data_IF_829442353030
#
_entry.id   IF_829442353030
#
_cell.length_a   1.000
_cell.length_b   1.000
_cell.length_c   1.000
_cell.angle_alpha   90.00
_cell.angle_beta   90.00
_cell.angle_gamma   90.00
#
_symmetry.space_group_name_H-M   'P 1'
#
loop_
_entity.id
_entity.type
_entity.pdbx_description
1 polymer ?
#
# COMPACT_ATOMS: atom_id res chain seq x y z
N UNK A 1 10.33 -46.53 10.99
CA UNK A 1 10.73 -46.30 10.19
C UNK A 1 10.26 -44.60 9.13
N UNK A 2 9.36 -44.20 9.77
CA UNK A 2 8.50 -42.96 9.76
C UNK A 2 8.76 -42.00 10.74
N UNK A 3 9.78 -41.61 11.10
CA UNK A 3 9.96 -40.45 11.64
C UNK A 3 11.20 -39.65 11.56
N UNK A 4 12.02 -40.02 10.52
CA UNK A 4 13.33 -39.42 10.02
C UNK A 4 13.09 -38.83 9.16
N UNK A 5 12.43 -39.13 8.25
CA UNK A 5 11.85 -38.12 6.86
C UNK A 5 11.84 -36.96 7.32
N UNK A 6 10.29 -36.78 7.80
CA UNK A 6 9.85 -35.71 8.82
C UNK A 6 10.90 -34.62 9.23
N UNK A 7 12.10 -35.10 10.15
CA UNK A 7 13.16 -34.35 10.85
C UNK A 7 14.07 -33.70 9.62
N UNK A 8 14.53 -34.51 8.74
CA UNK A 8 15.20 -34.31 7.47
C UNK A 8 14.82 -32.99 6.84
N UNK A 9 13.20 -33.38 6.47
CA UNK A 9 12.85 -32.06 5.75
C UNK A 9 12.52 -30.57 6.51
N UNK A 10 11.98 -30.92 7.82
CA UNK A 10 12.62 -29.77 8.48
C UNK A 10 13.87 -28.77 8.80
N UNK A 11 14.51 -29.99 9.47
CA UNK A 11 16.22 -29.55 8.69
C UNK A 11 16.95 -28.72 7.72
N UNK A 12 15.97 -29.37 6.72
CA UNK A 12 16.70 -28.70 5.06
C UNK A 12 15.95 -27.37 4.82
N UNK A 13 14.66 -27.84 5.33
CA UNK A 13 13.53 -26.47 5.42
C UNK A 13 14.43 -25.15 6.17
N UNK A 14 15.04 -25.38 7.19
CA UNK A 14 15.64 -24.45 8.16
C UNK A 14 16.96 -23.96 7.59
N UNK A 15 17.22 -24.68 6.93
CA UNK A 15 18.96 -23.98 6.11
C UNK A 15 18.64 -23.54 4.52
N UNK A 16 17.89 -23.59 4.06
CA UNK A 16 17.61 -23.07 2.59
C UNK A 16 16.88 -21.26 2.97
N UNK A 17 16.65 -21.16 3.79
CA UNK A 17 15.81 -19.75 4.26
C UNK A 17 16.80 -19.02 5.07
N UNK A 18 17.87 -19.81 5.64
CA UNK A 18 18.88 -18.94 6.32
C UNK A 18 20.06 -18.73 5.33
N UNK A 19 19.94 -19.11 4.35
CA UNK A 19 21.45 -19.25 3.16
C UNK A 19 20.89 -17.80 2.72
N UNK A 20 19.46 -17.53 2.55
CA UNK A 20 19.16 -15.90 1.80
C UNK A 20 19.20 -14.63 2.71
N UNK A 21 19.69 -14.81 3.73
CA UNK A 21 19.87 -13.77 4.63
C UNK A 21 21.33 -13.33 4.90
N UNK A 22 22.35 -13.39 3.43
CA UNK A 22 23.79 -13.57 3.82
C UNK A 22 24.34 -11.76 3.66
N UNK A 23 24.63 -11.58 5.09
CA UNK A 23 25.78 -10.12 5.52
C UNK A 23 25.38 -8.74 4.96
N UNK A 24 24.60 -7.92 6.15
CA UNK A 24 24.64 -6.24 5.96
C UNK A 24 24.18 -5.82 7.21
N UNK A 25 24.83 -5.75 8.46
CA UNK A 25 25.12 -5.10 9.55
C UNK A 25 26.00 -4.43 10.07
N UNK A 26 25.99 -3.28 10.25
CA UNK A 26 26.77 -2.02 10.97
C UNK A 26 26.08 -1.66 12.09
N UNK A 27 26.67 -1.80 13.43
CA UNK A 27 26.13 -1.38 14.41
C UNK A 27 26.61 -0.47 15.31
N UNK A 28 25.14 0.52 15.35
CA UNK A 28 25.15 1.94 15.93
C UNK A 28 24.52 2.00 17.47
N UNK A 29 25.19 2.15 18.66
CA UNK A 29 24.64 1.83 20.04
C UNK A 29 24.74 3.80 20.66
N UNK A 30 23.54 3.76 21.12
CA UNK A 30 23.14 4.90 22.29
C UNK A 30 22.16 5.20 22.88
N UNK A 31 21.92 5.51 23.81
CA UNK A 31 21.08 5.56 25.56
C UNK A 31 20.41 6.75 25.35
N UNK A 32 18.86 7.16 26.11
CA UNK A 32 18.31 7.99 27.30
C UNK A 32 16.85 8.23 26.78
N UNK A 33 16.31 7.72 28.09
CA UNK A 33 15.45 8.30 28.64
C UNK A 33 13.77 9.02 28.03
N UNK A 34 12.68 8.35 28.09
CA UNK A 34 11.49 8.72 28.83
C UNK A 34 11.04 9.74 28.60
N UNK A 35 9.75 9.79 26.81
CA UNK A 35 8.99 10.69 27.06
C UNK A 35 8.99 11.36 25.54
N UNK A 36 8.93 10.67 23.84
CA UNK A 36 9.07 10.83 22.93
C UNK A 36 8.48 10.15 21.93
N UNK A 37 8.16 10.47 20.45
CA UNK A 37 8.34 9.46 19.13
C UNK A 37 9.82 9.02 19.33
N UNK A 38 9.80 8.07 18.66
CA UNK A 38 11.22 7.08 18.64
C UNK A 38 12.26 7.97 18.09
N UNK A 39 13.53 7.19 18.50
CA UNK A 39 14.42 8.04 17.61
C UNK A 39 14.88 8.48 16.56
N UNK A 40 15.40 9.42 15.75
CA UNK A 40 16.01 9.57 14.78
C UNK A 40 17.29 9.00 13.99
N UNK A 41 17.23 8.34 13.37
CA UNK A 41 19.18 7.93 12.73
C UNK A 41 19.68 8.86 11.91
N UNK A 42 20.57 9.09 12.35
CA UNK A 42 21.33 10.29 11.78
C UNK A 42 21.83 10.65 10.60
N UNK A 43 21.09 9.90 9.76
CA UNK A 43 21.24 10.19 7.80
C UNK A 43 20.29 9.73 7.13
N UNK A 44 18.99 9.63 7.18
CA UNK A 44 17.94 9.20 6.52
C UNK A 44 17.27 9.91 7.11
N UNK A 45 15.63 10.45 6.65
CA UNK A 45 14.74 11.20 6.74
C UNK A 45 13.08 10.25 7.15
N UNK A 46 13.96 9.20 8.51
CA UNK A 46 12.57 8.56 8.38
C UNK A 46 12.58 8.12 9.80
N UNK A 47 11.51 8.15 9.77
CA UNK A 47 10.45 7.69 11.54
C UNK A 47 10.36 6.31 12.02
N UNK A 48 10.85 6.27 12.95
CA UNK A 48 10.82 4.75 13.33
C UNK A 48 9.48 4.42 14.59
N UNK A 49 8.71 3.88 13.98
CA UNK A 49 7.52 3.32 14.99
C UNK A 49 8.03 1.97 15.41
N UNK A 50 8.24 1.86 16.39
CA UNK A 50 8.75 0.29 16.83
C UNK A 50 7.29 -0.56 18.16
N UNK A 51 6.86 -1.00 17.53
CA UNK A 51 6.07 -1.10 18.75
C UNK A 51 5.92 -2.80 19.59
N UNK A 52 7.24 -2.85 19.51
CA UNK A 52 7.88 -4.05 20.60
C UNK A 52 8.19 -2.88 21.60
N UNK A 53 8.58 -1.33 21.54
CA UNK A 53 8.54 -0.51 22.91
C UNK A 53 7.50 0.18 22.71
N UNK A 54 7.10 1.11 22.19
CA UNK A 54 5.71 1.85 22.42
C UNK A 54 4.61 1.08 23.04
N UNK A 55 4.48 2.57 23.76
CA UNK A 55 3.00 1.80 24.93
C UNK A 55 1.83 2.25 24.01
N UNK A 56 1.79 3.41 23.48
CA UNK A 56 0.84 3.61 22.26
C UNK A 56 1.26 4.00 20.60
N UNK A 57 1.79 3.42 20.17
CA UNK A 57 2.08 4.07 18.63
C UNK A 57 1.05 4.52 17.45
N UNK A 58 1.82 5.59 17.34
CA UNK A 58 1.01 6.14 16.17
C UNK A 58 1.98 6.91 14.99
N UNK A 59 1.39 7.42 13.82
CA UNK A 59 1.94 7.59 13.00
C UNK A 59 1.82 9.33 12.97
N UNK A 60 2.95 9.59 12.07
CA UNK A 60 2.64 11.31 11.97
C UNK A 60 1.50 11.93 11.14
N UNK A 61 0.74 12.44 11.89
CA UNK A 61 -0.75 13.16 11.10
C UNK A 61 0.08 14.47 10.38
N UNK A 62 0.34 14.51 8.61
CA UNK A 62 1.02 14.57 7.52
C UNK A 62 -0.01 14.66 6.35
N UNK A 63 0.01 15.29 5.24
CA UNK A 63 -0.80 15.67 4.32
C UNK A 63 -0.10 13.85 3.45
N UNK A 64 0.90 13.54 3.06
CA UNK A 64 1.54 12.01 3.48
C UNK A 64 2.39 11.61 3.79
N UNK A 65 1.95 10.13 4.52
CA UNK A 65 2.47 8.92 4.93
C UNK A 65 2.78 8.11 4.39
N UNK A 66 4.14 7.24 4.25
CA UNK A 66 4.92 6.26 3.25
C UNK A 66 5.06 5.59 4.56
N UNK A 67 4.58 4.66 4.88
CA UNK A 67 4.65 2.95 5.84
C UNK A 67 5.56 2.41 5.32
N UNK A 68 6.81 1.64 5.56
CA UNK A 68 7.40 0.48 4.83
C UNK A 68 7.57 -0.88 6.29
N UNK A 69 7.57 -1.65 6.10
CA UNK A 69 7.22 -3.02 6.99
C UNK A 69 8.19 -3.67 6.70
N UNK A 70 8.87 -4.02 7.25
CA UNK A 70 9.97 -5.24 7.11
C UNK A 70 9.92 -6.39 7.50
N UNK A 71 10.83 -7.06 6.47
CA UNK A 71 10.74 -9.05 6.37
C UNK A 71 11.38 -9.44 7.56
N UNK A 72 11.24 -10.62 7.55
CA UNK A 72 12.17 -11.78 8.66
C UNK A 72 13.12 -11.45 9.19
N UNK A 73 13.65 -11.35 10.05
CA UNK A 73 15.03 -11.34 10.77
C UNK A 73 15.11 -9.55 10.87
N UNK A 74 13.92 -8.82 10.12
CA UNK A 74 14.38 -7.33 9.70
C UNK A 74 14.26 -5.98 10.82
N UNK A 75 14.25 -6.77 12.01
CA UNK A 75 13.72 -5.76 13.20
C UNK A 75 15.05 -4.59 13.30
N UNK A 76 16.09 -5.02 13.11
CA UNK A 76 17.25 -3.60 13.25
C UNK A 76 17.59 -3.74 12.12
N UNK A 77 17.09 -3.75 10.54
CA UNK A 77 17.90 -2.90 9.28
C UNK A 77 16.41 -2.75 8.80
N UNK A 78 15.20 -2.64 9.41
CA UNK A 78 13.99 -2.20 8.85
C UNK A 78 13.99 -0.55 8.80
N UNK A 79 14.73 0.00 9.44
CA UNK A 79 14.54 1.80 9.43
C UNK A 79 16.09 1.79 7.73
N UNK A 80 16.74 0.95 7.92
CA UNK A 80 17.57 1.17 6.68
C UNK A 80 16.92 1.20 5.29
N UNK A 81 15.97 -0.38 5.27
CA UNK A 81 15.70 -0.83 4.31
C UNK A 81 14.12 0.30 3.69
N UNK A 82 14.02 0.93 4.83
CA UNK A 82 12.61 2.33 4.65
C UNK A 82 13.56 3.19 3.98
N UNK A 83 14.49 3.55 4.58
CA UNK A 83 15.31 4.49 3.87
C UNK A 83 15.92 4.43 2.50
N UNK A 84 16.13 3.27 2.28
CA UNK A 84 16.51 2.82 0.80
C UNK A 84 15.68 2.69 -0.10
N UNK A 85 14.58 2.57 0.71
CA UNK A 85 13.63 2.69 -0.67
C UNK A 85 12.64 4.33 -1.13
N UNK A 86 12.95 4.80 -0.14
CA UNK A 86 13.05 6.38 -0.21
C UNK A 86 13.97 6.64 -1.05
N UNK A 87 14.95 6.13 -1.22
CA UNK A 87 15.95 6.55 -2.20
C UNK A 87 15.40 6.39 -3.20
N UNK A 88 15.11 4.98 -3.92
CA UNK A 88 14.11 4.74 -4.94
C UNK A 88 13.69 5.61 -5.54
N UNK A 89 12.78 5.44 -4.88
CA UNK A 89 11.70 6.50 -5.22
C UNK A 89 11.45 7.56 -5.27
N UNK A 90 12.33 8.76 -4.59
CA UNK A 90 13.17 9.85 -4.67
C UNK A 90 13.72 9.97 -6.21
N UNK A 91 14.28 8.85 -6.54
CA UNK A 91 14.97 8.36 -7.96
C UNK A 91 13.51 8.31 -9.16
N UNK A 92 12.81 8.04 -8.52
CA UNK A 92 11.42 7.48 -9.51
C UNK A 92 10.44 8.91 -9.73
N UNK A 93 10.95 10.19 -8.73
CA UNK A 93 9.77 11.21 -8.73
C UNK A 93 9.30 11.57 -8.30
N UNK A 94 9.18 10.52 -6.96
CA UNK A 94 8.24 10.45 -5.63
C UNK A 94 8.71 11.06 -4.71
N UNK A 95 8.13 11.64 -3.62
CA UNK A 95 9.10 12.01 -2.26
C UNK A 95 7.94 12.17 -1.52
N UNK A 96 7.74 11.06 -0.29
CA UNK A 96 6.19 11.48 0.60
C UNK A 96 6.79 12.22 1.61
N UNK A 97 5.67 12.89 2.79
CA UNK A 97 6.10 14.26 3.41
C UNK A 97 6.62 13.76 4.38
N UNK A 98 6.38 12.46 5.01
CA UNK A 98 7.13 11.21 5.88
C UNK A 98 7.13 10.04 5.48
N UNK A 99 8.57 9.58 5.82
CA UNK A 99 8.82 7.94 5.77
C UNK A 99 9.06 7.36 6.76
N UNK A 100 8.04 6.29 7.79
CA UNK A 100 7.92 5.66 8.44
C UNK A 100 8.65 4.34 8.42
N UNK A 101 9.10 3.69 9.09
CA UNK A 101 9.67 2.33 9.31
C UNK A 101 8.70 1.61 10.41
N UNK A 102 8.24 0.55 10.18
CA UNK A 102 7.23 -0.09 11.03
C UNK A 102 7.89 -0.74 11.56
N UNK A 103 8.31 -1.11 12.41
CA UNK A 103 8.73 -2.47 13.53
C UNK A 103 8.20 -2.99 14.23
N UNK A 104 8.17 -4.23 13.75
CA UNK A 104 7.66 -5.40 14.73
C UNK A 104 8.40 -6.34 15.01
N UNK A 105 7.95 -7.62 16.42
CA UNK A 105 9.24 -8.19 16.23
C UNK A 105 8.95 -9.51 15.15
N UNK A 106 9.70 -9.94 14.40
CA UNK A 106 10.29 -10.51 13.59
C UNK A 106 11.19 -11.65 13.36
N UNK A 107 11.54 -11.84 15.01
CA UNK A 107 12.93 -12.64 15.14
C UNK A 107 12.41 -14.33 15.45
N UNK A 108 11.21 -14.83 15.88
CA UNK A 108 11.07 -15.73 16.01
C UNK A 108 11.74 -17.30 14.99
N UNK A 109 12.24 -17.57 15.11
CA UNK A 109 12.75 -18.65 14.11
C UNK A 109 12.01 -19.89 13.69
N UNK A 110 10.60 -19.87 14.23
CA UNK A 110 9.67 -21.16 14.43
C UNK A 110 8.67 -20.56 13.16
N UNK A 111 8.78 -20.91 11.55
CA UNK A 111 8.03 -20.33 10.61
C UNK A 111 6.34 -20.56 11.15
N UNK A 112 5.89 -21.61 11.63
CA UNK A 112 4.53 -21.09 11.81
C UNK A 112 4.18 -19.73 13.08
N UNK A 113 5.29 -20.03 14.00
CA UNK A 113 4.80 -18.98 15.03
C UNK A 113 5.14 -17.47 14.28
N UNK A 114 6.50 -17.36 13.73
CA UNK A 114 6.45 -16.22 12.34
C UNK A 114 5.45 -15.90 11.64
N UNK A 115 4.29 -16.42 11.23
CA UNK A 115 3.39 -15.91 10.92
C UNK A 115 2.40 -15.72 11.48
N UNK A 116 1.91 -16.59 12.68
CA UNK A 116 1.11 -15.53 13.65
C UNK A 116 1.72 -14.69 13.97
N UNK A 117 3.29 -14.23 14.23
CA UNK A 117 3.70 -12.94 14.40
C UNK A 117 2.88 -12.07 13.59
N UNK A 118 3.09 -11.90 12.42
CA UNK A 118 2.83 -11.19 11.21
C UNK A 118 1.79 -10.78 11.65
N UNK A 119 0.65 -11.76 11.88
CA UNK A 119 -0.54 -11.19 11.76
C UNK A 119 -1.02 -10.70 13.02
N UNK A 120 -0.64 -10.85 13.64
CA UNK A 120 -0.38 -9.98 14.82
C UNK A 120 -0.20 -8.46 14.70
N UNK A 121 0.75 -8.54 14.28
CA UNK A 121 2.03 -7.12 13.69
C UNK A 121 0.46 -6.13 12.38
N UNK A 122 -0.16 -7.18 11.82
CA UNK A 122 -1.30 -6.43 10.75
C UNK A 122 -2.25 -6.18 11.88
N UNK A 123 -2.68 -7.10 12.60
CA UNK A 123 -3.53 -6.20 13.39
C UNK A 123 -3.48 -5.18 13.77
N UNK A 124 -2.08 -5.23 14.77
CA UNK A 124 -1.81 -4.07 15.10
C UNK A 124 -1.33 -2.31 14.56
N UNK A 125 -1.09 -2.52 13.27
CA UNK A 125 -1.09 -1.59 12.15
C UNK A 125 -2.42 -1.47 11.65
N UNK A 126 -3.01 -2.17 11.62
CA UNK A 126 -4.60 -1.65 11.41
C UNK A 126 -5.39 -0.75 12.48
N UNK A 127 -4.63 -1.07 13.72
CA UNK A 127 -5.03 0.13 14.83
C UNK A 127 -4.67 1.23 14.66
N UNK A 128 -3.37 1.00 14.50
CA UNK A 128 -2.88 2.85 13.89
C UNK A 128 -3.39 3.06 13.08
N UNK A 129 -3.43 2.62 11.58
CA UNK A 129 -4.15 3.31 10.59
C UNK A 129 -5.51 4.09 10.69
N UNK A 130 -6.28 3.25 11.61
CA UNK A 130 -7.38 3.29 11.86
C UNK A 130 -6.97 5.11 12.67
N UNK A 131 -6.26 5.17 13.85
CA UNK A 131 -6.04 6.22 14.74
C UNK A 131 -5.65 7.39 13.51
N UNK A 132 -4.68 7.22 12.96
CA UNK A 132 -3.92 8.15 11.88
C UNK A 132 -5.23 8.77 11.05
N UNK A 133 -6.15 7.90 10.39
CA UNK A 133 -7.29 8.71 9.74
C UNK A 133 -7.82 9.42 10.40
N UNK A 134 -8.32 9.25 11.27
CA UNK A 134 -9.87 9.50 12.56
C UNK A 134 -8.45 11.10 12.82
N UNK A 135 -7.57 11.18 13.01
CA UNK A 135 -6.36 12.33 13.60
C UNK A 135 -6.00 13.08 12.29
N UNK A 136 -6.46 12.76 10.81
CA UNK A 136 -6.77 13.66 9.74
C UNK A 136 -5.37 13.69 9.37
N UNK A 137 -4.25 12.30 8.89
CA UNK A 137 -3.73 11.79 7.85
C UNK A 137 -4.32 12.34 6.31
N UNK A 138 -3.83 12.57 5.54
CA UNK A 138 -4.42 13.13 4.41
C UNK A 138 -4.35 11.93 3.52
N UNK A 139 -2.81 11.21 2.90
CA UNK A 139 -3.13 10.11 2.51
C UNK A 139 -1.91 9.00 3.02
N UNK A 140 -2.23 7.88 2.80
CA UNK A 140 -1.37 6.72 3.89
C UNK A 140 -1.06 5.35 2.48
N UNK A 141 0.59 5.65 2.39
CA UNK A 141 0.77 4.46 1.52
C UNK A 141 1.81 3.38 2.17
N UNK A 142 1.40 2.19 1.77
CA UNK A 142 2.24 0.73 2.53
C UNK A 142 2.81 0.07 2.04
N UNK A 143 4.41 -0.31 2.18
CA UNK A 143 5.11 -0.78 1.30
C UNK A 143 5.06 -2.11 2.65
N UNK A 144 5.69 -3.81 1.99
CA UNK A 144 5.63 -4.57 2.87
C UNK A 144 7.01 -5.63 2.27
N UNK A 145 8.26 -5.67 2.28
CA UNK A 145 9.15 -6.50 2.03
C UNK A 145 9.13 -7.80 2.67
N UNK A 146 8.86 -9.23 2.25
CA UNK A 146 8.88 -10.52 2.56
C UNK A 146 7.38 -10.56 3.17
N UNK A 147 7.90 -11.27 4.73
CA UNK A 147 6.89 -11.42 5.71
C UNK A 147 6.10 -9.60 5.79
N UNK A 148 6.91 -8.46 5.88
CA UNK A 148 6.07 -7.46 5.64
C UNK A 148 5.07 -7.00 4.70
N UNK A 149 5.15 -7.84 3.92
CA UNK A 149 4.42 -7.84 2.74
C UNK A 149 3.17 -8.67 3.18
N UNK A 150 2.99 -9.65 4.18
CA UNK A 150 1.75 -9.82 4.81
C UNK A 150 1.29 -9.29 5.79
N UNK A 151 2.13 -8.50 6.93
CA UNK A 151 1.43 -7.52 7.71
C UNK A 151 0.42 -6.39 7.15
N UNK A 152 1.22 -5.85 5.96
CA UNK A 152 0.24 -4.56 4.95
C UNK A 152 -0.65 -5.48 4.26
N UNK A 153 -1.00 -6.55 3.72
CA UNK A 153 -2.72 -7.21 3.26
C UNK A 153 -3.13 -7.75 4.54
N UNK A 154 -2.26 -8.56 5.44
CA UNK A 154 -3.00 -8.56 7.14
C UNK A 154 -4.29 -7.21 7.65
N UNK A 155 -3.06 -6.21 7.77
CA UNK A 155 -3.99 -4.54 8.07
C UNK A 155 -5.06 -4.06 7.23
N UNK A 156 -5.23 -4.77 6.09
CA UNK A 156 -6.41 -4.13 5.24
C UNK A 156 -7.67 -5.34 5.39
N UNK A 157 -7.67 -6.52 5.37
CA UNK A 157 -8.41 -7.71 6.05
C UNK A 157 -8.77 -7.19 7.16
N UNK A 158 -8.09 -6.67 8.50
CA UNK A 158 -8.64 -6.45 9.60
C UNK A 158 -9.34 -4.81 9.80
N UNK A 159 -8.79 -4.36 8.55
CA UNK A 159 -9.25 -2.79 9.03
C UNK A 159 -10.38 -2.86 8.66
N UNK A 160 -11.96 -2.07 9.43
CA UNK A 160 -13.12 -2.05 8.85
C UNK A 160 -13.74 -1.08 7.98
N UNK A 161 -14.89 -1.55 7.15
CA UNK A 161 -15.05 -0.88 5.95
C UNK A 161 -15.19 0.71 6.75
N UNK A 162 -14.55 1.64 5.67
CA UNK A 162 -14.46 3.01 5.88
C UNK A 162 -13.71 3.95 6.36
N UNK A 163 -12.21 2.80 6.61
CA UNK A 163 -11.19 3.43 6.70
C UNK A 163 -10.03 2.65 4.85
N UNK A 164 -10.09 3.76 4.19
CA UNK A 164 -9.16 3.15 2.72
C UNK A 164 -7.81 4.18 3.13
N UNK A 165 -6.45 2.97 2.57
CA UNK A 165 -5.10 2.93 2.41
C UNK A 165 -5.34 3.47 0.95
N UNK A 166 -4.39 4.64 0.20
CA UNK A 166 -4.35 4.78 -1.43
C UNK A 166 -3.19 4.33 -1.88
N UNK A 167 -2.43 3.44 -1.54
CA UNK A 167 -1.90 2.42 -1.79
C UNK A 167 -0.83 1.51 -1.26
N UNK A 168 -1.35 0.38 -1.64
CA UNK A 168 -0.05 -0.84 -0.93
C UNK A 168 0.44 -1.61 -2.10
N UNK A 169 2.05 -1.79 -1.70
CA UNK A 169 2.92 -2.73 -2.52
C UNK A 169 3.61 -3.77 -1.89
N UNK A 170 3.20 -4.74 -1.80
CA UNK A 170 3.67 -5.80 -1.28
C UNK A 170 4.95 -6.31 -1.83
N UNK A 171 6.01 -6.36 -1.40
CA UNK A 171 7.30 -7.15 -2.18
C UNK A 171 7.56 -8.00 -1.60
N UNK A 172 8.13 -9.00 -2.91
CA UNK A 172 8.43 -10.54 -2.94
C UNK A 172 7.79 -11.30 -1.44
N UNK A 173 6.48 -10.93 -1.55
CA UNK A 173 5.47 -10.65 -0.36
C UNK A 173 5.48 -13.09 -0.07
N UNK A 174 5.58 -13.24 1.07
CA UNK A 174 5.74 -14.63 1.61
C UNK A 174 3.99 -15.59 1.60
N UNK A 175 3.53 -15.68 1.04
CA UNK A 175 2.17 -16.02 0.49
C UNK A 175 1.77 -16.71 -0.76
N UNK A 176 0.62 -17.49 -0.30
CA UNK A 176 0.23 -18.29 -1.25
C UNK A 176 -0.49 -17.16 -1.88
N UNK A 177 -0.92 -17.75 -3.20
CA UNK A 177 -1.08 -16.76 -4.38
C UNK A 177 -2.73 -16.54 -4.50
N UNK A 178 -3.55 -17.70 -3.54
CA UNK A 178 -5.12 -18.07 -3.42
C UNK A 178 -5.19 -16.87 -2.28
N UNK A 179 -4.48 -16.68 -1.50
CA UNK A 179 -4.94 -15.70 -0.71
C UNK A 179 -5.66 -14.41 -1.23
N UNK A 180 -5.02 -13.66 -2.48
CA UNK A 180 -6.06 -12.13 -2.73
C UNK A 180 -7.23 -12.97 -3.65
N UNK A 181 -7.51 -13.55 -4.06
CA UNK A 181 -8.09 -14.20 -5.21
C UNK A 181 -9.71 -14.43 -4.78
N UNK A 182 -10.47 -14.60 -4.78
CA UNK A 182 -12.26 -14.46 -4.73
C UNK A 182 -12.08 -15.74 -3.50
N UNK A 183 -12.96 -15.47 -2.50
CA UNK A 183 -12.66 -16.29 -1.15
C UNK A 183 -11.24 -16.21 -0.20
N UNK A 184 -10.40 -15.83 -0.86
CA UNK A 184 -9.09 -16.14 -0.44
C UNK A 184 -9.08 -14.86 0.90
N UNK A 185 -7.87 -14.65 1.87
CA UNK A 185 -8.01 -14.84 2.96
C UNK A 185 -8.32 -12.68 3.05
N UNK A 186 -6.87 -12.07 1.80
CA UNK A 186 -7.06 -10.92 1.62
C UNK A 186 -7.98 -9.98 0.59
N UNK A 187 -8.92 -10.99 0.47
CA UNK A 187 -9.81 -10.39 -0.86
C UNK A 187 -10.54 -9.27 -0.22
N UNK A 188 -11.81 -9.65 0.62
CA UNK A 188 -12.44 -8.57 0.78
C UNK A 188 -11.56 -7.43 1.48
N UNK A 189 -10.35 -7.53 2.14
CA UNK A 189 -9.46 -6.19 2.47
C UNK A 189 -8.97 -5.33 1.77
N UNK A 190 -8.46 -6.10 0.75
CA UNK A 190 -7.92 -5.28 -0.78
C UNK A 190 -8.86 -4.95 -1.77
N UNK A 191 -10.16 -5.39 -1.44
CA UNK A 191 -11.34 -4.27 -2.37
C UNK A 191 -11.94 -3.36 -1.97
N UNK A 192 -11.73 -3.63 -0.42
CA UNK A 192 -12.49 -2.62 0.69
C UNK A 192 -11.99 -1.39 1.11
N UNK A 193 -10.66 -1.57 1.49
CA UNK A 193 -9.53 -1.16 2.07
C UNK A 193 -8.68 -0.52 1.45
N UNK A 194 -8.50 -0.39 0.26
CA UNK A 194 -7.14 0.09 -0.72
C UNK A 194 -7.45 0.75 -1.85
N UNK A 195 -7.07 1.99 -2.12
CA UNK A 195 -7.30 2.66 -3.52
C UNK A 195 -6.62 1.54 -4.48
N UNK A 196 -5.57 1.30 -4.69
CA UNK A 196 -4.36 0.25 -5.04
C UNK A 196 -3.68 -0.58 -4.49
N UNK A 197 -3.71 -1.69 -4.80
CA UNK A 197 -2.52 -3.07 -4.29
C UNK A 197 -2.12 -3.35 -5.32
N UNK A 198 -0.40 -3.30 -5.58
CA UNK A 198 1.07 -3.83 -6.95
C UNK A 198 1.47 -4.80 -5.67
N UNK A 199 1.39 -5.94 -6.49
CA UNK A 199 2.10 -7.16 -5.73
C UNK A 199 3.28 -6.86 -6.51
N UNK A 200 4.45 -6.83 -5.81
CA UNK A 200 5.69 -6.75 -6.59
C UNK A 200 6.31 -8.45 -6.36
N UNK A 201 6.53 -9.26 -7.54
CA UNK A 201 6.92 -10.27 -7.88
C UNK A 201 8.12 -10.51 -8.45
N UNK A 202 8.88 -11.37 -8.47
CA UNK A 202 10.50 -11.98 -9.05
C UNK A 202 10.39 -13.25 -9.28
N UNK A 203 10.43 -13.89 -10.76
CA UNK A 203 11.07 -14.84 -10.76
C UNK A 203 11.99 -15.76 -10.45
N UNK A 204 13.27 -14.35 -9.94
CA UNK A 204 14.77 -14.92 -9.29
C UNK A 204 14.46 -14.98 -7.87
N UNK A 205 13.30 -14.69 -7.14
CA UNK A 205 12.86 -15.15 -5.61
C UNK A 205 13.08 -15.91 -5.32
N UNK A 206 14.39 -16.80 -4.55
CA UNK A 206 14.82 -17.88 -4.36
C UNK A 206 14.31 -18.37 -2.98
N UNK A 207 13.67 -17.53 -2.44
CA UNK A 207 13.43 -17.35 -0.68
C UNK A 207 11.57 -17.80 -0.96
N UNK A 208 11.00 -17.51 -1.55
CA UNK A 208 9.50 -17.51 -1.06
C UNK A 208 9.08 -18.52 -2.01
N UNK A 209 9.73 -18.75 -3.53
CA UNK A 209 9.13 -20.00 -3.96
C UNK A 209 9.27 -21.04 -3.79
N UNK A 210 10.07 -21.40 -3.11
CA UNK A 210 10.36 -23.24 -2.62
C UNK A 210 9.38 -23.31 -1.27
N UNK A 211 8.47 -22.28 -0.42
CA UNK A 211 8.16 -22.57 0.57
C UNK A 211 6.34 -22.16 0.48
N UNK A 212 6.01 -21.16 -0.41
CA UNK A 212 4.40 -21.06 -1.00
C UNK A 212 4.55 -21.89 -2.16
N UNK A 213 2.98 -21.59 -2.86
CA UNK A 213 2.00 -22.07 -3.63
C UNK A 213 1.81 -23.45 -3.72
N UNK A 214 2.25 -24.09 -3.16
CA UNK A 214 1.66 -25.89 -2.80
C UNK A 214 1.74 -26.41 -4.35
N UNK A 215 0.85 -27.11 -4.47
CA UNK A 215 0.13 -27.90 -5.47
C UNK A 215 -1.36 -27.56 -6.38
N UNK A 216 -1.23 -26.52 -7.14
CA UNK A 216 -2.05 -25.35 -8.25
C UNK A 216 -2.50 -24.29 -7.61
N UNK A 217 -1.48 -23.69 -6.64
CA UNK A 217 -1.42 -22.45 -6.39
C UNK A 217 -0.02 -22.10 -6.88
N UNK A 218 0.14 -21.06 -6.53
CA UNK A 218 1.52 -19.98 -7.20
C UNK A 218 1.91 -19.37 -5.79
N UNK A 219 3.44 -19.13 -5.52
CA UNK A 219 4.01 -18.11 -4.58
C UNK A 219 4.07 -16.62 -5.02
N UNK A 220 2.94 -15.91 -3.95
CA UNK A 220 2.97 -14.82 -4.60
C UNK A 220 3.59 -14.19 -4.71
N UNK A 221 4.85 -13.58 -4.02
CA UNK A 221 6.05 -12.98 -4.06
C UNK A 221 7.00 -13.74 -5.23
N UNK A 222 6.64 -14.78 -5.86
CA UNK A 222 7.84 -15.13 -6.68
C UNK A 222 6.82 -15.49 -8.49
N UNK A 223 5.79 -15.66 -8.01
CA UNK A 223 4.71 -15.97 -9.59
C UNK A 223 3.86 -15.28 -9.51
N UNK A 224 3.22 -14.52 -8.65
CA UNK A 224 2.08 -13.82 -8.86
C UNK A 224 0.86 -14.39 -8.52
N UNK A 225 -0.35 -13.84 -8.48
CA UNK A 225 -1.87 -14.64 -8.58
C UNK A 225 -1.78 -15.61 -9.47
N UNK A 226 -2.44 -16.92 -8.86
CA UNK A 226 -2.71 -18.21 -10.32
C UNK A 226 -3.74 -17.41 -11.06
N UNK A 227 -4.52 -16.32 -10.85
CA UNK A 227 -5.91 -15.97 -11.67
C UNK A 227 -6.12 -14.34 -11.26
N UNK A 228 -5.29 -13.63 -12.04
CA UNK A 228 -5.62 -12.44 -11.74
C UNK A 228 -6.86 -12.01 -12.21
N UNK A 229 -8.02 -12.89 -12.53
CA UNK A 229 -9.76 -12.36 -13.10
C UNK A 229 -10.36 -12.62 -11.89
N UNK A 230 -9.46 -13.40 -10.70
CA UNK A 230 -10.45 -13.35 -9.56
C UNK A 230 -9.52 -12.51 -8.16
N UNK A 231 -8.87 -11.47 -8.75
CA UNK A 231 -8.46 -10.68 -7.50
C UNK A 231 -9.46 -9.69 -7.76
N UNK A 232 -9.51 -8.56 -6.69
CA UNK A 232 -10.36 -7.21 -6.69
C UNK A 232 -10.19 -6.68 -7.67
N UNK A 233 -10.84 -5.21 -8.21
CA UNK A 233 -10.39 -4.62 -9.44
C UNK A 233 -8.92 -3.43 -8.96
N UNK A 234 -8.99 -3.40 -7.34
CA UNK A 234 -7.98 -2.39 -7.00
C UNK A 234 -6.78 -3.49 -6.85
N UNK A 235 -6.07 -4.68 -7.46
CA UNK A 235 -5.50 -5.12 -7.16
C UNK A 235 -4.67 -5.52 -8.38
N UNK A 236 -3.18 -5.67 -8.47
CA UNK A 236 -2.09 -5.76 -10.18
C UNK A 236 -1.15 -6.07 -9.53
N UNK A 237 -0.81 -7.00 -10.19
CA UNK A 237 0.73 -7.83 -9.90
C UNK A 237 1.89 -7.00 -10.72
N UNK A 238 2.80 -7.12 -10.43
CA UNK A 238 4.11 -6.08 -11.02
C UNK A 238 5.11 -7.57 -10.98
N UNK A 239 5.50 -7.75 -11.94
CA UNK A 239 6.67 -8.63 -12.64
C UNK A 239 8.27 -7.82 -12.76
N UNK A 240 8.71 -8.00 -11.83
CA UNK A 240 10.33 -7.48 -11.91
C UNK A 240 10.96 -8.44 -11.78
N UNK A 241 11.26 -9.36 -11.85
CA UNK A 241 11.77 -10.45 -12.25
C UNK A 241 13.17 -10.04 -13.68
N UNK A 242 13.16 -9.31 -14.03
CA UNK A 242 13.80 -8.38 -14.95
C UNK A 242 15.34 -7.44 -13.79
N UNK A 243 14.40 -6.81 -13.12
CA UNK A 243 14.97 -5.55 -12.34
C UNK A 243 15.74 -6.22 -11.10
N UNK A 244 14.94 -6.97 -10.59
CA UNK A 244 14.68 -7.95 -9.07
C UNK A 244 15.76 -9.08 -9.04
N UNK A 245 16.91 -9.40 -9.31
CA UNK A 245 17.72 -10.31 -9.07
C UNK A 245 17.82 -11.88 -8.14
N UNK A 246 16.90 -11.28 -6.70
CA UNK A 246 17.08 -11.95 -5.56
C UNK A 246 16.10 -11.35 -4.70
N UNK A 247 15.86 -11.96 -3.70
CA UNK A 247 14.85 -11.85 -2.36
C UNK A 247 15.26 -10.09 -2.00
N UNK A 248 16.68 -10.10 -1.70
CA UNK A 248 17.00 -8.67 -1.19
C UNK A 248 16.97 -7.73 -1.76
N UNK A 249 16.66 -7.77 -3.18
CA UNK A 249 17.25 -6.61 -4.21
C UNK A 249 15.75 -5.59 -4.25
N UNK A 250 14.57 -5.48 -3.77
CA UNK A 250 13.45 -5.14 -4.14
C UNK A 250 13.68 -3.46 -4.18
N UNK A 251 13.86 -3.17 -2.96
CA UNK A 251 14.30 -1.83 -1.97
C UNK A 251 15.15 -1.04 -2.92
N UNK A 252 16.34 -1.78 -3.65
CA UNK A 252 17.33 -1.12 -4.25
C UNK A 252 17.09 -1.15 -4.95
N UNK A 253 15.86 -1.60 -6.00
CA UNK A 253 15.82 -1.94 -7.61
C UNK A 253 15.53 -0.40 -8.08
N UNK A 254 15.67 0.23 -8.91
CA UNK A 254 15.54 1.73 -9.64
C UNK A 254 14.38 1.34 -9.79
N UNK A 255 14.56 0.68 -10.88
CA UNK A 255 12.93 0.21 -11.75
C UNK A 255 11.77 -0.07 -11.47
N UNK A 256 11.91 -0.96 -10.38
CA UNK A 256 10.80 -1.12 -9.01
C UNK A 256 10.27 0.30 -8.29
N UNK A 257 11.59 1.27 -8.13
CA UNK A 257 10.94 2.00 -7.52
C UNK A 257 10.52 3.36 -8.27
N UNK A 258 10.78 3.45 -9.93
CA UNK A 258 10.25 4.21 -11.16
C UNK A 258 8.84 3.63 -10.93
N UNK A 259 8.51 2.22 -11.38
CA UNK A 259 6.86 1.86 -11.03
C UNK A 259 6.26 2.35 -10.32
N UNK A 260 6.50 2.48 -8.92
CA UNK A 260 6.20 2.62 -7.58
C UNK A 260 5.59 3.86 -7.77
N UNK A 261 6.94 4.67 -7.79
CA UNK A 261 6.88 6.00 -7.94
C UNK A 261 5.48 6.95 -9.01
N UNK A 262 5.93 6.12 -10.41
CA UNK A 262 4.67 6.58 -11.01
C UNK A 262 3.14 6.02 -10.64
N UNK A 263 3.41 4.82 -10.32
CA UNK A 263 1.57 4.33 -9.70
C UNK A 263 0.87 5.44 -8.72
N UNK A 264 2.05 6.04 -8.10
CA UNK A 264 1.82 6.41 -7.06
C UNK A 264 1.14 7.86 -7.10
N UNK A 265 1.88 8.75 -8.33
CA UNK A 265 2.18 10.01 -8.68
C UNK A 265 0.64 10.18 -9.76
N UNK A 266 0.47 8.93 -10.64
CA UNK A 266 -1.13 8.73 -11.52
C UNK A 266 -1.99 8.81 -10.60
N UNK A 267 -1.75 7.70 -9.37
CA UNK A 267 -2.93 7.71 -8.50
C UNK A 267 -3.20 9.75 -7.52
N UNK A 268 -1.83 10.14 -7.25
CA UNK A 268 -2.34 11.88 -6.95
C UNK A 268 -2.42 12.98 -8.01
N UNK A 269 -2.50 12.42 -9.35
CA UNK A 269 -2.98 13.23 -10.27
C UNK A 269 -4.42 13.17 -10.05
N UNK A 270 -5.35 12.33 -9.21
CA UNK A 270 -6.54 13.17 -9.31
C UNK A 270 -7.01 14.68 -8.86
N UNK A 271 -5.41 15.35 -8.64
CA UNK A 271 -5.63 16.65 -8.86
C UNK A 271 -5.19 17.03 -10.22
N UNK A 272 -4.95 16.43 -11.21
CA UNK A 272 -5.27 16.88 -12.59
C UNK A 272 -6.76 17.09 -12.72
N UNK A 273 -6.65 18.54 -13.19
CA UNK A 273 -8.43 18.80 -13.24
C UNK A 273 -8.98 17.90 -13.90
N UNK A 274 -10.32 17.34 -13.46
CA UNK A 274 -10.93 16.58 -14.54
C UNK A 274 -11.31 17.12 -15.67
N UNK A 275 -10.59 16.89 -16.74
CA UNK A 275 -10.86 17.97 -18.17
C UNK A 275 -11.99 16.87 -18.80
N UNK A 276 -13.24 17.59 -19.16
CA UNK A 276 -14.20 17.55 -19.63
C UNK A 276 -14.32 17.82 -21.42
N UNK A 277 -13.52 16.62 -22.06
CA UNK A 277 -13.55 17.36 -22.94
C UNK A 277 -13.32 18.86 -23.84
N UNK A 278 -11.91 19.24 -23.21
CA UNK A 278 -11.43 20.46 -23.02
C UNK A 278 -11.99 21.61 -22.12
N UNK A 279 -13.10 21.86 -21.03
CA UNK A 279 -13.63 21.89 -20.18
C UNK A 279 -12.52 21.79 -18.61
N UNK A 280 -12.41 22.49 -18.02
CA UNK A 280 -11.72 22.16 -16.98
C UNK A 280 -12.50 22.64 -15.49
N UNK A 281 -13.91 21.45 -15.29
CA UNK A 281 -14.69 21.90 -14.27
C UNK A 281 -13.67 22.12 -12.73
N UNK A 282 -14.55 22.91 -12.13
CA UNK A 282 -13.90 23.66 -10.68
C UNK A 282 -14.80 23.67 -9.47
N UNK A 283 -14.28 23.92 -8.43
CA UNK A 283 -15.07 24.21 -7.09
C UNK A 283 -15.78 25.75 -7.04
N UNK A 284 -16.57 26.17 -7.34
CA UNK A 284 -17.40 27.77 -7.07
C UNK A 284 -17.55 28.11 -5.67
N UNK A 285 -17.76 27.44 -5.04
CA UNK A 285 -18.61 27.83 -3.03
C UNK A 285 -17.37 27.47 -1.94
N UNK A 286 -16.37 26.37 -2.64
CA UNK A 286 -15.63 26.11 -1.65
C UNK A 286 -16.20 24.67 -0.73
N UNK A 287 -17.18 24.20 -1.66
CA UNK A 287 -17.26 22.59 -1.66
C UNK A 287 -16.76 21.92 -2.79
N UNK A 288 -16.30 20.64 -2.28
CA UNK A 288 -16.07 19.57 -3.23
C UNK A 288 -16.73 19.93 -4.71
N UNK A 289 -17.55 20.17 -4.39
CA UNK A 289 -18.60 19.85 -6.02
C UNK A 289 -17.65 20.63 -7.23
N UNK A 290 -18.23 20.35 -7.93
CA UNK A 290 -17.57 21.07 -9.57
C UNK A 290 -18.59 22.48 -9.64
N UNK A 291 -19.18 22.74 -9.53
CA UNK A 291 -20.09 23.93 -9.75
C UNK A 291 -20.12 25.07 -11.03
N UNK A 292 -18.79 24.81 -11.57
CA UNK A 292 -17.87 25.61 -12.53
C UNK A 292 -17.40 24.47 -13.72
N UNK A 293 -19.13 23.97 -14.06
CA UNK A 293 -18.72 23.00 -15.03
C UNK A 293 -17.15 23.34 -16.27
N UNK A 294 -17.90 24.60 -17.02
CA UNK A 294 -17.05 24.66 -17.83
C UNK A 294 -15.34 25.26 -17.89
N UNK A 295 -15.39 25.69 -16.30
CA UNK A 295 -14.10 26.06 -16.01
C UNK A 295 -13.48 27.79 -16.19
N UNK A 296 -15.11 28.43 -16.53
CA UNK A 296 -14.57 29.91 -16.72
C UNK A 296 -14.03 30.80 -15.36
N UNK A 297 -14.43 30.09 -14.13
CA UNK A 297 -14.40 31.03 -12.76
C UNK A 297 -15.50 31.84 -12.32
N UNK A 298 -16.93 30.77 -12.94
CA UNK A 298 -18.17 31.61 -12.54
C UNK A 298 -19.29 30.62 -13.09
N UNK A 299 -20.25 30.21 -12.12
CA UNK A 299 -21.24 29.27 -11.80
C UNK A 299 -22.12 29.92 -12.92
N UNK A 300 -22.80 30.06 -13.82
CA UNK A 300 -23.83 30.54 -15.16
C UNK A 300 -23.99 29.37 -15.57
N UNK A 301 -25.24 29.81 -16.91
CA UNK A 301 -26.20 29.28 -17.58
C UNK A 301 -25.17 28.35 -18.77
N UNK A 302 -23.92 28.45 -18.57
CA UNK A 302 -23.35 27.59 -19.75
C UNK A 302 -22.76 26.26 -18.86
N UNK A 303 -22.31 26.37 -18.11
CA UNK A 303 -22.36 25.39 -16.74
C UNK A 303 -23.56 24.35 -17.19
N UNK A 304 -24.54 24.79 -17.16
CA UNK A 304 -26.08 24.00 -16.96
C UNK A 304 -25.62 22.95 -18.60
N UNK A 305 -25.31 23.88 -19.45
CA UNK A 305 -25.02 23.43 -20.57
C UNK A 305 -24.12 22.87 -20.99
N UNK A 306 -23.21 22.80 -20.98
CA UNK A 306 -21.95 22.13 -20.81
C UNK A 306 -22.26 20.30 -19.70
N UNK A 307 -23.11 20.59 -18.82
CA UNK A 307 -22.68 19.57 -17.87
C UNK A 307 -23.97 18.53 -18.45
N UNK A 308 -25.11 19.02 -19.19
CA UNK A 308 -26.17 18.33 -20.50
C UNK A 308 -25.66 17.52 -21.35
N UNK A 309 -25.14 18.27 -21.74
CA UNK A 309 -24.33 17.55 -23.40
C UNK A 309 -23.25 16.81 -22.96
N UNK A 310 -22.68 16.60 -21.72
CA UNK A 310 -21.96 15.38 -21.33
C UNK A 310 -21.96 14.59 -19.81
N UNK A 311 -23.39 14.86 -20.08
CA UNK A 311 -24.28 14.42 -18.79
C UNK A 311 -24.00 12.68 -18.39
N UNK A 312 -23.80 11.73 -19.60
CA UNK A 312 -23.56 10.63 -20.33
C UNK A 312 -22.32 10.09 -20.19
N UNK A 313 -21.28 11.36 -20.50
CA UNK A 313 -19.58 10.91 -20.40
C UNK A 313 -19.03 10.27 -18.99
N UNK A 314 -17.79 9.42 -19.61
CA UNK A 314 -17.14 8.51 -18.25
C UNK A 314 -16.95 9.17 -17.30
N UNK A 315 -16.18 10.26 -17.57
CA UNK A 315 -15.86 11.01 -16.69
C UNK A 315 -16.63 12.01 -15.93
N UNK A 316 -17.83 12.06 -16.19
CA UNK A 316 -19.23 12.50 -15.99
C UNK A 316 -19.78 11.49 -14.37
N UNK A 317 -19.85 10.45 -15.27
CA UNK A 317 -20.68 9.45 -15.04
C UNK A 317 -19.82 8.29 -13.49
N UNK A 318 -18.59 8.26 -13.99
CA UNK A 318 -17.30 7.60 -12.80
C UNK A 318 -17.07 8.40 -11.48
N UNK A 319 -17.28 9.49 -11.61
CA UNK A 319 -17.13 10.81 -10.65
C UNK A 319 -18.11 11.72 -9.67
N UNK A 320 -19.09 10.92 -9.60
CA UNK A 320 -20.69 10.90 -8.74
C UNK A 320 -19.73 12.16 -7.65
N UNK A 321 -18.68 12.14 -6.71
CA UNK A 321 -18.20 12.85 -5.97
C UNK A 321 -18.01 13.98 -5.82
N UNK A 322 -18.19 14.42 -7.50
CA UNK A 322 -17.66 15.83 -7.79
C UNK A 322 -19.00 16.44 -8.64
N UNK A 323 -19.72 15.72 -9.28
CA UNK A 323 -20.93 15.86 -9.97
C UNK A 323 -22.34 15.52 -9.35
N UNK A 324 -22.65 14.70 -8.58
CA UNK A 324 -23.46 14.66 -7.80
C UNK A 324 -24.48 15.95 -7.17
N UNK A 325 -24.87 16.89 -7.85
CA UNK A 325 -25.55 18.17 -7.46
C UNK A 325 -26.70 17.60 -6.50
N UNK A 326 -27.26 16.60 -6.78
CA UNK A 326 -28.22 16.63 -6.09
C UNK A 326 -28.22 15.84 -4.63
N UNK A 327 -27.18 14.97 -4.46
CA UNK A 327 -26.97 14.64 -3.63
C UNK A 327 -27.63 12.91 -3.58
N UNK A 328 -27.54 12.38 -4.68
CA UNK A 328 -28.92 11.27 -4.71
C UNK A 328 -27.84 9.94 -4.79
N UNK A 329 -26.80 10.18 -4.82
CA UNK A 329 -25.66 8.92 -4.93
C UNK A 329 -25.41 8.64 -6.17
N UNK A 330 -25.80 8.83 -7.33
CA UNK A 330 -25.92 8.78 -9.13
C UNK A 330 -25.71 10.25 -9.59
N UNK A 331 -25.15 10.21 -10.68
CA UNK A 331 -25.08 11.27 -11.41
C UNK A 331 -26.66 11.26 -12.58
N UNK A 332 -27.21 12.60 -12.57
CA UNK A 332 -28.47 12.27 -13.41
C UNK A 332 -29.24 13.51 -13.74
N UNK A 333 -30.08 13.57 -14.35
CA UNK A 333 -30.97 14.83 -15.05
C UNK A 333 -30.93 15.38 -13.43
N UNK A 334 -31.05 15.15 -12.69
CA UNK A 334 -31.68 15.61 -10.99
C UNK A 334 -30.52 16.80 -10.94
N UNK A 335 -29.45 16.66 -11.18
CA UNK A 335 -28.11 16.96 -11.06
C UNK A 335 -27.84 18.09 -11.99
N UNK A 336 -28.00 18.38 -12.99
CA UNK A 336 -28.80 19.30 -13.82
C UNK A 336 -29.33 20.38 -13.80
N UNK A 337 -31.07 19.99 -13.18
CA UNK A 337 -31.93 20.39 -12.25
C UNK A 337 -31.41 21.14 -11.27
N UNK A 338 -30.62 20.60 -10.62
CA UNK A 338 -30.22 21.44 -9.29
C UNK A 338 -29.14 22.19 -9.42
N UNK A 339 -28.03 22.30 -10.46
CA UNK A 339 -27.53 22.99 -11.34
C UNK A 339 -27.93 24.49 -11.88
N UNK A 340 -29.14 24.18 -12.21
CA UNK A 340 -29.79 24.96 -12.76
C UNK A 340 -30.78 26.03 -12.04
N UNK A 341 -30.96 25.30 -10.48
CA UNK A 341 -31.64 26.07 -10.04
C UNK A 341 -30.87 27.23 -8.27
N UNK A 342 -29.79 26.73 -8.58
CA UNK A 342 -28.77 27.07 -8.09
C UNK A 342 -28.01 29.11 -8.79
N UNK A 343 -28.52 28.80 -10.32
CA UNK A 343 -28.29 30.27 -10.63
C UNK A 343 -29.02 31.57 -9.90
#
# INVERSE_FOLDING_TARGET
MANNETSLQTLTRRRTVLHGLGAGILAAAGIGTTGTVAAQSDDSNVTVVDVREAADPTLPVVDEVLVFVHGWFGSSGGPDQAADLAGILATGGYEADETVAFVYDASNPDVNAIMDDAAAAGATLAGILRTAIDEGVGSIRLVGHSLGGRVVLEALSVLEGGYVVDTVAPMGIAADGSTVTEGGQWYDGIAENATAVRNYYSGNDDVVGPDFGGAGDTALGAEGTPDSTATPATYTDVDVTDSVGNHGAYTSSPELGQDLADAITEQGDDDDPIELNGYEPQPYDGSDLYWDVDGNGRLGSNDVTVFFDHLDDPVVQNNPQYFDFSGSGDVSTNDVVTLFERL
#
